data_IF_635657792054
#
_entry.id   IF_635657792054
#
_cell.length_a   1.000
_cell.length_b   1.000
_cell.length_c   1.000
_cell.angle_alpha   90.00
_cell.angle_beta   90.00
_cell.angle_gamma   90.00
#
_symmetry.space_group_name_H-M   'P 1'
#
loop_
_entity.id
_entity.type
_entity.pdbx_description
1 polymer ?
#
# COMPACT_ATOMS: atom_id res chain seq x y z
N UNK A 1 -0.81 -51.57 33.11
CA UNK A 1 -0.73 -51.54 31.64
C UNK A 1 -1.84 -49.36 31.65
N UNK A 2 -0.99 -49.02 31.72
CA UNK A 2 -1.89 -47.48 31.24
C UNK A 2 -2.96 -47.04 30.06
N UNK A 3 -4.15 -46.91 30.22
CA UNK A 3 -4.80 -46.63 29.40
C UNK A 3 -4.37 -45.90 28.21
N UNK A 4 -3.02 -45.17 27.97
CA UNK A 4 -2.55 -44.61 26.76
C UNK A 4 -1.89 -45.57 25.87
N UNK A 5 -1.60 -46.81 25.79
CA UNK A 5 -1.52 -47.27 25.26
C UNK A 5 -2.16 -48.32 23.89
N UNK A 6 -3.99 -47.59 24.27
CA UNK A 6 -4.63 -48.80 23.42
C UNK A 6 -5.25 -47.56 22.17
N UNK A 7 -4.94 -46.52 21.90
CA UNK A 7 -5.15 -45.03 21.45
C UNK A 7 -4.06 -45.27 20.24
N UNK A 8 -4.37 -46.46 19.19
CA UNK A 8 -3.73 -46.59 17.67
C UNK A 8 -2.70 -46.22 17.12
N UNK A 9 -1.18 -46.54 17.31
CA UNK A 9 -0.37 -46.55 16.19
C UNK A 9 -1.06 -47.47 14.79
N UNK A 10 -1.80 -47.47 14.41
CA UNK A 10 -2.52 -47.74 13.05
C UNK A 10 -2.02 -47.04 12.30
N UNK A 11 -1.88 -47.28 10.83
CA UNK A 11 -1.24 -47.27 9.55
C UNK A 11 -2.22 -46.12 9.00
N UNK A 12 -3.38 -46.14 9.43
CA UNK A 12 -4.60 -45.55 9.18
C UNK A 12 -4.33 -43.86 9.21
N UNK A 13 -3.92 -43.83 11.00
CA UNK A 13 -3.86 -42.43 10.83
C UNK A 13 -2.11 -41.63 11.00
N UNK A 14 -0.94 -42.83 10.33
CA UNK A 14 -0.01 -42.44 9.79
C UNK A 14 -0.01 -41.75 8.23
N UNK A 15 -1.18 -42.24 7.27
CA UNK A 15 -1.71 -41.99 6.51
C UNK A 15 -2.33 -40.34 6.17
N UNK A 16 -3.49 -40.42 7.84
CA UNK A 16 -4.00 -39.12 7.62
C UNK A 16 -3.29 -37.98 7.69
N UNK A 17 -1.83 -37.93 8.07
CA UNK A 17 -1.05 -37.11 8.44
C UNK A 17 0.64 -36.37 6.99
N UNK A 18 -0.12 -37.50 6.71
CA UNK A 18 0.84 -37.28 5.12
C UNK A 18 -0.30 -36.36 4.26
N UNK A 19 -1.31 -36.63 3.58
CA UNK A 19 -2.17 -35.82 3.55
C UNK A 19 -2.93 -34.95 3.95
N UNK A 20 -1.90 -33.39 4.03
CA UNK A 20 -2.66 -32.32 5.28
C UNK A 20 -3.55 -31.62 4.19
N UNK A 21 -4.06 -32.32 3.17
CA UNK A 21 -5.15 -31.54 2.96
C UNK A 21 -6.59 -31.66 3.53
N UNK A 22 -7.02 -30.61 3.51
CA UNK A 22 -8.28 -30.26 3.94
C UNK A 22 -9.31 -31.35 2.79
N UNK A 23 -10.12 -32.32 3.42
CA UNK A 23 -11.05 -32.82 2.33
C UNK A 23 -12.22 -31.65 1.67
N UNK A 24 -12.11 -32.08 0.28
CA UNK A 24 -12.82 -31.18 -0.70
C UNK A 24 -13.97 -30.67 0.00
N UNK A 25 -14.51 -31.10 1.16
CA UNK A 25 -15.64 -31.07 1.76
C UNK A 25 -15.26 -30.04 2.56
N UNK A 26 -14.44 -29.92 3.45
CA UNK A 26 -13.97 -29.33 4.02
C UNK A 26 -13.46 -27.92 3.85
N UNK A 27 -12.33 -27.81 2.30
CA UNK A 27 -12.17 -26.85 1.36
C UNK A 27 -13.77 -25.81 1.15
N UNK A 28 -14.46 -26.33 0.71
CA UNK A 28 -15.46 -25.97 0.16
C UNK A 28 -16.23 -25.56 1.37
N UNK A 29 -16.50 -25.79 2.86
CA UNK A 29 -17.15 -25.02 3.70
C UNK A 29 -15.72 -23.66 4.07
N UNK A 30 -14.71 -23.59 3.90
CA UNK A 30 -13.88 -23.24 4.69
C UNK A 30 -13.86 -21.84 3.33
N UNK A 31 -14.17 -22.19 2.37
CA UNK A 31 -14.21 -21.26 1.31
C UNK A 31 -15.52 -20.29 1.42
N UNK A 32 -16.73 -21.10 1.62
CA UNK A 32 -18.19 -20.54 1.93
C UNK A 32 -18.07 -20.06 3.29
N UNK A 33 -17.17 -19.93 4.22
CA UNK A 33 -17.25 -18.98 5.65
C UNK A 33 -15.78 -17.95 5.00
N UNK A 34 -15.06 -17.88 4.52
CA UNK A 34 -14.47 -16.53 3.86
C UNK A 34 -13.06 -17.23 4.48
N UNK A 35 -12.39 -18.43 4.99
CA UNK A 35 -11.52 -18.55 5.68
C UNK A 35 -10.23 -18.82 5.00
N UNK A 36 -10.87 -19.54 3.81
CA UNK A 36 -9.71 -19.72 2.39
C UNK A 36 -10.56 -18.73 1.68
N UNK A 37 -9.61 -18.35 0.36
CA UNK A 37 -9.94 -17.72 -0.99
C UNK A 37 -10.16 -18.77 -1.96
N UNK A 38 -10.65 -18.56 -2.57
CA UNK A 38 -11.19 -19.00 -3.98
C UNK A 38 -10.77 -19.10 -4.72
N UNK A 39 -9.41 -19.29 -4.82
CA UNK A 39 -8.31 -19.57 -5.96
C UNK A 39 -7.63 -20.75 -6.12
N UNK A 40 -6.75 -21.09 -6.80
CA UNK A 40 -6.39 -22.60 -7.64
C UNK A 40 -4.92 -22.33 -7.60
N UNK A 41 -4.17 -23.04 -6.86
CA UNK A 41 -2.70 -23.09 -7.90
C UNK A 41 -2.38 -24.25 -8.77
N UNK A 42 -2.49 -23.53 -10.13
CA UNK A 42 -2.19 -23.98 -11.22
C UNK A 42 -1.00 -23.93 -11.96
N UNK A 43 -0.05 -24.95 -12.71
CA UNK A 43 1.15 -24.94 -13.17
C UNK A 43 0.56 -24.74 -14.81
N UNK A 44 1.33 -23.59 -15.23
CA UNK A 44 1.14 -22.97 -16.65
C UNK A 44 2.29 -23.35 -17.40
N UNK A 45 2.23 -23.28 -18.58
CA UNK A 45 3.03 -23.05 -19.67
C UNK A 45 3.29 -21.84 -20.25
N UNK A 46 4.69 -21.11 -19.66
CA UNK A 46 5.15 -19.63 -19.98
C UNK A 46 4.62 -19.05 -21.62
N UNK A 47 4.46 -19.58 -22.47
CA UNK A 47 3.86 -19.51 -23.39
C UNK A 47 2.46 -18.63 -23.77
N UNK A 48 1.75 -20.08 -22.57
CA UNK A 48 0.48 -19.19 -22.50
C UNK A 48 0.24 -17.84 -21.25
N UNK A 49 1.21 -17.36 -20.96
CA UNK A 49 1.03 -16.24 -20.37
C UNK A 49 1.68 -14.78 -20.98
N UNK A 50 1.24 -14.04 -20.81
CA UNK A 50 1.57 -12.56 -21.19
C UNK A 50 1.98 -11.63 -20.52
N UNK A 51 2.83 -10.98 -20.25
CA UNK A 51 2.88 -10.01 -19.19
C UNK A 51 2.16 -8.88 -19.57
N UNK A 52 1.45 -8.01 -18.95
CA UNK A 52 0.24 -7.07 -18.92
C UNK A 52 1.77 -6.14 -19.63
N UNK A 53 0.95 -4.85 -20.78
CA UNK A 53 1.41 -4.10 -20.95
C UNK A 53 1.31 -2.53 -20.41
N UNK A 54 0.76 -3.02 -18.99
CA UNK A 54 0.29 -1.83 -18.17
C UNK A 54 1.22 -1.50 -16.88
N UNK A 55 2.13 -2.84 -16.77
CA UNK A 55 3.05 -2.78 -16.20
C UNK A 55 4.00 -1.49 -16.00
N UNK A 56 4.00 -0.56 -15.18
CA UNK A 56 5.27 0.77 -15.20
C UNK A 56 6.50 0.02 -14.82
N UNK A 57 7.17 -1.22 -14.45
CA UNK A 57 8.25 -1.71 -14.39
C UNK A 57 8.71 -2.16 -15.40
N UNK A 58 10.26 -1.41 -15.72
CA UNK A 58 10.74 -1.48 -17.21
C UNK A 58 12.47 -2.46 -16.58
N UNK A 59 12.72 -2.33 -15.75
CA UNK A 59 13.93 -2.80 -15.27
C UNK A 59 13.57 -3.96 -14.23
N UNK A 60 14.07 -5.15 -14.84
CA UNK A 60 13.89 -6.36 -14.11
C UNK A 60 15.57 -7.40 -13.64
N UNK A 61 16.56 -6.86 -13.89
CA UNK A 61 17.67 -6.67 -13.38
C UNK A 61 18.55 -7.20 -14.50
N UNK A 62 19.75 -7.45 -14.06
CA UNK A 62 20.69 -7.41 -14.99
C UNK A 62 20.62 -9.45 -15.76
N UNK A 63 21.61 -9.88 -16.46
CA UNK A 63 21.28 -10.73 -17.31
C UNK A 63 21.63 -12.28 -16.31
N UNK A 64 22.71 -11.44 -15.52
CA UNK A 64 23.48 -12.44 -14.59
C UNK A 64 22.08 -12.36 -13.15
N UNK A 65 21.53 -11.67 -13.07
CA UNK A 65 21.03 -11.52 -11.63
C UNK A 65 20.09 -12.62 -12.66
N UNK A 66 18.98 -12.45 -13.63
CA UNK A 66 18.06 -13.05 -14.08
C UNK A 66 18.45 -14.61 -13.97
N UNK A 67 19.68 -14.99 -14.37
CA UNK A 67 20.08 -16.53 -14.69
C UNK A 67 19.81 -16.81 -13.50
N UNK A 68 20.80 -15.88 -11.96
CA UNK A 68 20.73 -16.80 -10.51
C UNK A 68 19.69 -16.60 -10.32
N UNK A 69 18.34 -15.93 -10.53
CA UNK A 69 17.47 -16.09 -10.10
C UNK A 69 16.45 -17.02 -10.59
N UNK A 70 16.75 -16.96 -12.09
CA UNK A 70 16.28 -18.57 -12.78
C UNK A 70 16.54 -19.85 -12.31
N UNK A 71 17.40 -19.47 -11.82
CA UNK A 71 18.52 -21.18 -11.28
C UNK A 71 17.18 -21.56 -9.83
N UNK A 72 17.52 -20.39 -8.73
CA UNK A 72 16.51 -20.69 -7.97
C UNK A 72 14.87 -21.04 -8.01
N UNK A 73 14.10 -20.78 -8.69
CA UNK A 73 13.18 -20.90 -9.49
C UNK A 73 13.00 -22.33 -9.69
N UNK A 74 14.13 -22.61 -10.78
CA UNK A 74 14.32 -24.21 -10.96
C UNK A 74 14.59 -24.93 -10.15
N UNK A 75 14.85 -25.08 -8.95
CA UNK A 75 14.88 -25.80 -7.78
C UNK A 75 13.75 -25.39 -7.15
N UNK A 76 13.13 -24.50 -6.99
CA UNK A 76 12.06 -24.20 -6.03
C UNK A 76 11.43 -22.64 -6.15
N UNK A 77 10.16 -22.85 -6.92
CA UNK A 77 9.33 -22.00 -6.75
C UNK A 77 8.40 -21.78 -5.53
N UNK A 78 8.91 -20.65 -4.59
CA UNK A 78 8.62 -20.61 -3.33
C UNK A 78 6.98 -19.44 -2.94
N UNK A 79 6.76 -18.76 -4.13
CA UNK A 79 5.80 -17.93 -4.47
C UNK A 79 5.34 -18.04 -5.87
N UNK A 80 3.68 -18.39 -5.92
CA UNK A 80 3.20 -18.48 -7.48
C UNK A 80 3.33 -17.08 -8.04
N UNK A 81 3.24 -16.77 -8.95
CA UNK A 81 2.64 -15.64 -9.91
C UNK A 81 1.17 -15.85 -10.19
N UNK A 82 0.44 -14.36 -10.01
CA UNK A 82 -0.24 -14.15 -10.14
C UNK A 82 -0.97 -13.82 -11.89
N UNK A 83 -1.84 -14.81 -12.01
CA UNK A 83 -2.43 -14.10 -13.56
C UNK A 83 -4.23 -13.79 -13.71
N UNK A 84 -4.45 -12.88 -14.31
CA UNK A 84 -6.20 -13.12 -14.89
C UNK A 84 -6.36 -13.79 -16.09
N UNK A 85 -7.34 -14.49 -16.13
CA UNK A 85 -7.90 -15.26 -17.87
C UNK A 85 -8.03 -13.70 -18.87
N UNK A 86 -7.48 -14.45 -20.03
CA UNK A 86 -7.44 -13.62 -20.95
C UNK A 86 -8.98 -13.08 -21.67
N UNK A 87 -10.32 -13.84 -21.16
CA UNK A 87 -11.22 -13.08 -21.02
C UNK A 87 -11.88 -11.94 -20.14
N UNK A 88 -10.91 -11.95 -18.99
CA UNK A 88 -11.42 -11.04 -17.83
C UNK A 88 -10.41 -9.66 -18.19
N UNK A 89 -9.53 -10.11 -18.87
CA UNK A 89 -8.18 -9.17 -18.79
C UNK A 89 -9.29 -7.95 -20.10
N UNK A 90 -9.70 -8.78 -21.49
CA UNK A 90 -9.89 -8.23 -22.39
C UNK A 90 -11.67 -7.83 -22.43
N UNK A 91 -12.06 -7.86 -21.50
CA UNK A 91 -13.22 -7.10 -21.34
C UNK A 91 -12.85 -5.36 -20.01
N UNK A 92 -11.71 -5.31 -20.19
CA UNK A 92 -11.44 -4.42 -19.41
C UNK A 92 -10.29 -3.54 -20.78
N UNK A 93 -9.63 -4.07 -21.54
CA UNK A 93 -8.69 -3.57 -22.25
C UNK A 93 -8.71 -4.19 -23.44
N UNK A 94 -10.01 -4.43 -23.61
CA UNK A 94 -10.31 -5.40 -25.74
C UNK A 94 -9.20 -4.49 -26.37
N UNK A 95 -8.50 -3.16 -26.52
CA UNK A 95 -7.49 -3.17 -27.28
C UNK A 95 -5.75 -3.62 -27.12
N UNK A 96 -5.97 -4.43 -25.93
CA UNK A 96 -4.71 -5.09 -26.01
C UNK A 96 -4.93 -6.45 -25.97
N UNK A 97 -5.71 -6.84 -27.52
CA UNK A 97 -5.85 -7.96 -28.15
C UNK A 97 -4.30 -8.61 -28.31
N UNK A 98 -4.07 -7.57 -29.35
CA UNK A 98 -2.68 -7.49 -30.14
C UNK A 98 -1.80 -7.94 -29.64
N UNK A 99 -1.13 -7.13 -28.39
CA UNK A 99 -0.10 -6.58 -27.46
C UNK A 99 -0.26 -7.98 -26.48
N UNK A 100 -1.04 -8.83 -26.33
CA UNK A 100 -1.33 -10.04 -25.30
C UNK A 100 -1.26 -11.18 -26.58
N UNK A 101 -0.81 -11.26 -27.21
CA UNK A 101 -1.26 -12.18 -28.71
C UNK A 101 -1.94 -12.99 -27.97
N UNK A 102 -1.42 -14.69 -28.35
CA UNK A 102 -2.60 -15.51 -28.13
C UNK A 102 -2.80 -16.46 -26.78
N UNK A 103 -2.26 -15.14 -26.01
CA UNK A 103 -1.58 -15.94 -24.15
C UNK A 103 -2.88 -16.15 -24.06
N UNK A 104 -3.38 -17.45 -22.71
CA UNK A 104 -4.60 -17.25 -22.56
C UNK A 104 -4.43 -16.97 -21.25
N UNK A 105 -3.33 -16.45 -20.66
CA UNK A 105 -3.43 -15.57 -19.04
C UNK A 105 -2.71 -14.63 -19.70
N UNK A 106 -2.73 -13.10 -18.52
CA UNK A 106 -2.15 -11.86 -18.39
C UNK A 106 -1.86 -12.10 -17.17
N UNK A 107 -0.21 -11.77 -16.90
CA UNK A 107 0.07 -11.91 -15.97
C UNK A 107 0.29 -10.64 -15.08
N UNK A 108 -0.14 -10.27 -13.87
CA UNK A 108 -0.98 -9.24 -13.21
C UNK A 108 0.91 -8.81 -11.99
N UNK A 109 1.14 -10.08 -11.64
CA UNK A 109 2.18 -10.40 -10.43
C UNK A 109 3.16 -11.00 -10.81
N UNK A 110 4.56 -10.93 -10.35
CA UNK A 110 5.62 -11.66 -10.23
C UNK A 110 6.34 -11.74 -11.99
N UNK A 111 6.04 -10.60 -12.74
CA UNK A 111 6.47 -10.54 -13.83
C UNK A 111 8.21 -10.97 -13.31
N UNK A 112 8.93 -10.19 -12.39
CA UNK A 112 10.64 -10.58 -12.77
C UNK A 112 10.72 -11.96 -12.48
N UNK A 113 9.36 -13.14 -11.95
CA UNK A 113 10.09 -14.95 -12.12
C UNK A 113 9.79 -15.18 -13.33
N UNK A 114 8.62 -14.40 -13.84
CA UNK A 114 8.52 -14.84 -15.35
C UNK A 114 9.35 -14.48 -16.44
N UNK A 115 9.85 -13.93 -15.84
CA UNK A 115 11.21 -13.08 -17.08
C UNK A 115 12.37 -13.69 -16.83
N UNK A 116 13.18 -13.83 -15.81
CA UNK A 116 14.14 -15.35 -15.17
C UNK A 116 13.76 -16.19 -15.17
N UNK A 117 12.60 -17.13 -15.56
CA UNK A 117 12.35 -18.08 -15.78
C UNK A 117 12.45 -18.39 -17.47
N UNK A 118 11.83 -17.34 -18.41
CA UNK A 118 11.92 -17.33 -19.52
C UNK A 118 13.90 -17.29 -20.25
N UNK A 119 14.00 -16.66 -19.33
CA UNK A 119 15.71 -16.53 -19.47
C UNK A 119 16.67 -17.37 -19.55
N UNK A 120 16.32 -18.37 -18.41
CA UNK A 120 16.86 -19.75 -18.16
C UNK A 120 16.09 -20.70 -18.95
N UNK A 121 15.11 -20.47 -19.44
CA UNK A 121 14.46 -21.58 -20.50
C UNK A 121 13.83 -22.76 -19.45
N UNK A 122 12.89 -22.26 -18.45
CA UNK A 122 11.79 -23.26 -17.64
C UNK A 122 10.65 -22.95 -18.74
N UNK A 123 10.31 -23.67 -19.14
CA UNK A 123 8.73 -24.56 -19.44
C UNK A 123 7.95 -23.68 -18.74
N UNK A 124 7.47 -23.85 -17.25
CA UNK A 124 6.35 -24.06 -16.37
C UNK A 124 7.01 -23.19 -15.63
N UNK A 125 5.71 -22.34 -14.54
CA UNK A 125 5.86 -21.56 -13.65
C UNK A 125 4.45 -22.04 -12.84
N UNK A 126 4.66 -22.08 -11.57
CA UNK A 126 3.64 -21.95 -10.73
C UNK A 126 2.60 -20.45 -10.60
N UNK A 127 1.15 -20.45 -10.99
CA UNK A 127 -0.06 -19.52 -11.06
C UNK A 127 -0.73 -19.52 -10.40
N UNK A 128 -1.52 -18.46 -9.41
CA UNK A 128 -3.34 -18.50 -9.50
C UNK A 128 -3.71 -17.50 -10.19
N UNK A 129 -4.95 -18.38 -10.46
CA UNK A 129 -5.89 -17.20 -11.42
C UNK A 129 -6.59 -16.27 -10.79
N UNK A 130 -6.56 -14.95 -10.71
CA UNK A 130 -7.46 -14.34 -9.56
C UNK A 130 -8.23 -13.33 -10.66
N UNK A 131 -9.35 -13.89 -11.64
CA UNK A 131 -10.17 -12.73 -11.93
C UNK A 131 -10.89 -12.16 -11.33
N UNK A 132 -11.19 -12.09 -10.14
CA UNK A 132 -11.42 -10.78 -9.40
C UNK A 132 -10.97 -9.97 -8.98
N UNK A 133 -9.45 -9.67 -9.18
CA UNK A 133 -8.82 -8.72 -8.96
C UNK A 133 -8.81 -7.80 -10.81
N UNK A 134 -9.42 -8.58 -11.58
CA UNK A 134 -10.17 -7.42 -12.36
C UNK A 134 -11.39 -7.07 -12.67
N UNK A 135 -12.18 -7.43 -11.51
CA UNK A 135 -13.23 -6.64 -11.57
C UNK A 135 -13.96 -5.06 -12.07
N UNK A 136 -12.45 -4.20 -12.44
CA UNK A 136 -12.27 -3.07 -13.17
C UNK A 136 -11.04 -2.50 -13.16
N UNK A 137 -11.11 -1.32 -14.44
CA UNK A 137 -9.32 -1.12 -14.82
C UNK A 137 -8.89 -0.75 -13.43
N UNK A 138 -9.54 0.05 -12.54
CA UNK A 138 -9.00 1.04 -11.29
C UNK A 138 -8.22 -0.35 -10.61
N UNK A 139 -9.21 -0.99 -10.50
CA UNK A 139 -8.81 -2.49 -9.26
C UNK A 139 -8.15 -3.36 -9.85
N UNK A 140 -7.74 -3.55 -11.15
CA UNK A 140 -6.32 -3.86 -11.90
C UNK A 140 -5.40 -3.30 -11.52
N UNK A 141 -5.27 -2.31 -11.44
CA UNK A 141 -3.87 -1.16 -11.50
C UNK A 141 -3.90 -1.18 -10.41
N UNK A 142 -4.33 -0.97 -9.23
CA UNK A 142 -4.29 -0.95 -8.33
C UNK A 142 -3.79 -1.97 -7.56
N UNK A 143 -4.08 -3.49 -7.48
CA UNK A 143 -3.12 -4.14 -7.40
C UNK A 143 -2.00 -4.67 -8.38
N UNK A 144 -1.63 -4.33 -9.31
CA UNK A 144 -0.24 -4.24 -9.92
C UNK A 144 0.37 -3.35 -9.41
N UNK A 145 -0.27 -2.48 -8.82
CA UNK A 145 0.82 -1.06 -8.36
C UNK A 145 1.11 -1.38 -6.29
N UNK A 146 -0.10 -2.27 -6.00
CA UNK A 146 0.42 -2.43 -4.44
C UNK A 146 1.01 -2.92 -3.88
N UNK A 147 1.30 -3.74 -4.62
CA UNK A 147 2.83 -4.92 -4.11
C UNK A 147 3.63 -4.19 -4.53
N UNK A 148 4.02 -3.30 -5.35
CA UNK A 148 5.48 -2.68 -5.81
C UNK A 148 5.69 -1.42 -5.09
N UNK A 149 4.30 -1.24 -4.46
CA UNK A 149 4.53 0.64 -3.96
C UNK A 149 5.74 0.80 -2.64
N UNK A 150 5.25 -0.09 -1.73
CA UNK A 150 5.83 -0.22 -0.34
C UNK A 150 7.45 -1.04 -0.42
N UNK A 151 7.79 -1.35 -1.61
CA UNK A 151 9.11 -2.06 -1.66
C UNK A 151 9.99 -0.75 -2.06
N UNK A 152 11.19 -1.07 -1.66
CA UNK A 152 12.67 -0.05 -1.89
C UNK A 152 13.17 0.08 -2.90
N UNK A 153 13.10 -1.40 -3.86
CA UNK A 153 13.84 -1.23 -4.87
C UNK A 153 12.90 -1.15 -5.84
N UNK A 154 11.72 -0.31 -5.75
CA UNK A 154 10.63 0.16 -6.99
C UNK A 154 11.03 1.21 -7.33
N UNK A 155 11.55 1.46 -8.62
CA UNK A 155 12.11 2.57 -9.36
C UNK A 155 11.26 4.16 -8.97
N UNK A 156 11.46 5.29 -8.46
CA UNK A 156 10.61 6.45 -8.66
C UNK A 156 10.15 7.37 -9.83
N UNK A 157 10.62 6.65 -10.71
CA UNK A 157 10.03 7.58 -11.99
C UNK A 157 9.45 6.39 -12.38
N UNK A 158 9.45 4.42 -12.15
CA UNK A 158 8.39 3.24 -13.12
C UNK A 158 6.86 3.72 -11.99
N UNK A 159 7.54 4.03 -10.23
CA UNK A 159 5.94 4.09 -9.63
C UNK A 159 5.43 5.73 -10.27
N UNK A 160 5.75 6.69 -10.30
CA UNK A 160 4.99 7.70 -10.89
C UNK A 160 4.27 7.79 -12.05
N UNK A 161 4.77 6.84 -13.51
CA UNK A 161 4.07 6.13 -14.12
C UNK A 161 3.20 5.38 -14.04
N UNK A 162 3.33 4.74 -12.57
CA UNK A 162 2.15 4.03 -12.41
C UNK A 162 0.83 4.52 -11.80
N UNK A 163 1.51 5.33 -10.52
CA UNK A 163 0.22 6.69 -10.24
C UNK A 163 -0.38 7.34 -11.09
N UNK A 164 0.43 7.68 -12.19
CA UNK A 164 -0.14 8.76 -13.67
C UNK A 164 -1.66 7.68 -13.88
N UNK A 165 -1.24 6.83 -14.35
CA UNK A 165 -1.75 5.41 -15.35
C UNK A 165 -3.34 5.43 -14.09
N UNK A 166 -3.42 5.28 -12.57
CA UNK A 166 -4.30 5.07 -11.97
C UNK A 166 -5.05 6.39 -11.91
N UNK A 167 -4.50 7.50 -12.00
CA UNK A 167 -5.18 9.15 -11.94
C UNK A 167 -5.64 9.45 -13.56
N UNK A 168 -5.16 8.37 -14.51
CA UNK A 168 -5.75 8.69 -15.68
C UNK A 168 -7.08 8.03 -15.64
N UNK A 169 -7.08 6.69 -15.46
CA UNK A 169 -8.35 5.78 -15.33
C UNK A 169 -9.35 6.62 -13.79
N UNK A 170 -8.94 6.72 -13.10
CA UNK A 170 -9.69 7.55 -12.17
C UNK A 170 -10.76 8.95 -13.18
N UNK A 171 -10.05 9.45 -14.00
CA UNK A 171 -10.40 10.48 -14.70
C UNK A 171 -11.11 10.15 -15.85
N UNK A 172 -11.43 8.76 -16.30
CA UNK A 172 -12.24 8.47 -17.05
C UNK A 172 -13.92 8.39 -16.87
N UNK A 173 -13.87 7.80 -15.57
CA UNK A 173 -15.35 8.53 -14.73
C UNK A 173 -15.73 9.71 -14.50
N UNK A 174 -15.15 10.52 -14.03
CA UNK A 174 -14.51 11.78 -13.64
C UNK A 174 -13.56 12.61 -13.54
N UNK A 175 -13.18 13.60 -14.12
CA UNK A 175 -12.33 14.38 -14.31
C UNK A 175 -12.19 15.09 -12.37
N UNK A 176 -13.03 15.50 -12.09
CA UNK A 176 -12.60 16.30 -10.65
C UNK A 176 -12.47 14.92 -9.59
N UNK A 177 -11.52 15.34 -9.17
CA UNK A 177 -10.96 14.56 -7.93
C UNK A 177 -10.37 13.05 -8.40
N UNK A 178 -9.98 13.38 -9.51
CA UNK A 178 -9.53 11.71 -10.40
C UNK A 178 -8.17 11.74 -8.67
N UNK A 179 -7.68 12.21 -8.74
CA UNK A 179 -6.57 12.41 -7.64
C UNK A 179 -6.47 11.64 -6.90
N UNK A 180 -7.20 12.36 -5.75
CA UNK A 180 -8.18 11.98 -5.00
C UNK A 180 -8.68 10.31 -4.40
N UNK A 181 -9.09 10.20 -5.69
CA UNK A 181 -9.98 8.68 -6.15
C UNK A 181 -8.59 8.25 -5.81
N UNK A 182 -7.81 8.28 -6.72
CA UNK A 182 -6.08 7.11 -7.40
C UNK A 182 -5.77 7.21 -5.63
N UNK A 183 -5.62 8.95 -4.41
CA UNK A 183 -5.05 8.86 -3.78
C UNK A 183 -5.42 7.92 -2.23
N UNK A 184 -7.01 7.41 -2.30
CA UNK A 184 -7.62 6.79 -1.69
C UNK A 184 -7.22 5.28 -1.64
N UNK A 185 -7.27 4.61 -3.28
CA UNK A 185 -7.24 3.69 -3.70
C UNK A 185 -5.49 3.10 -3.25
N UNK A 186 -5.00 3.86 -3.09
CA UNK A 186 -3.49 3.48 -2.70
C UNK A 186 -2.83 3.94 -1.53
N UNK A 187 -4.08 3.88 -0.41
CA UNK A 187 -3.80 4.41 0.88
C UNK A 187 -2.74 5.81 0.92
N UNK A 188 -2.83 6.96 0.19
CA UNK A 188 -1.69 7.71 0.02
C UNK A 188 -2.67 9.19 0.57
N UNK A 189 -1.73 10.16 0.79
CA UNK A 189 -2.66 11.53 0.48
C UNK A 189 -2.65 12.28 -0.77
N UNK A 190 -3.42 12.47 -1.34
CA UNK A 190 -3.49 13.57 -2.54
C UNK A 190 -2.13 14.60 -3.31
N UNK A 191 -1.77 14.66 -1.97
CA UNK A 191 -0.56 15.58 -2.23
C UNK A 191 0.51 14.98 -2.80
N UNK A 192 0.81 13.21 -2.34
CA UNK A 192 1.58 12.49 -2.38
C UNK A 192 1.45 12.13 -3.97
N UNK A 193 0.39 12.03 -3.76
CA UNK A 193 -0.19 11.88 -5.80
C UNK A 193 0.54 12.86 -6.62
N UNK A 194 0.43 14.11 -5.93
CA UNK A 194 0.80 15.67 -7.11
C UNK A 194 2.15 15.19 -6.85
N UNK A 195 2.80 14.71 -5.68
CA UNK A 195 4.32 14.90 -6.04
C UNK A 195 5.05 13.87 -7.16
N UNK A 196 4.10 12.77 -7.09
CA UNK A 196 4.78 11.84 -7.91
C UNK A 196 4.56 12.03 -9.45
N UNK A 197 3.39 12.58 -9.70
CA UNK A 197 3.07 13.15 -10.84
C UNK A 197 3.92 14.26 -11.26
N UNK A 198 4.64 15.23 -10.37
CA UNK A 198 5.65 16.52 -10.74
C UNK A 198 6.60 15.87 -11.08
N UNK A 199 7.36 14.59 -10.77
CA UNK A 199 8.40 14.02 -11.26
C UNK A 199 8.62 13.95 -12.77
N UNK A 200 7.55 13.73 -13.28
CA UNK A 200 7.31 13.14 -14.73
C UNK A 200 7.30 13.94 -15.45
N UNK A 201 7.08 15.54 -14.94
CA UNK A 201 7.29 16.57 -15.54
C UNK A 201 8.65 17.19 -15.85
N UNK A 202 9.49 16.50 -15.07
CA UNK A 202 11.22 16.88 -14.74
C UNK A 202 11.64 16.61 -16.28
N UNK A 203 12.77 17.25 -16.93
CA UNK A 203 13.20 16.46 -17.93
C UNK A 203 13.73 15.43 -17.68
N UNK A 204 14.05 14.45 -19.17
CA UNK A 204 14.32 13.11 -18.81
C UNK A 204 15.66 13.09 -18.57
N UNK A 205 17.09 13.78 -18.85
CA UNK A 205 17.80 13.48 -18.13
C UNK A 205 17.68 13.56 -16.30
N UNK A 206 16.98 13.91 -15.61
CA UNK A 206 16.82 14.13 -14.59
C UNK A 206 15.65 12.94 -13.68
N UNK A 207 15.19 12.75 -14.87
CA UNK A 207 14.28 11.32 -14.34
C UNK A 207 15.05 10.38 -14.78
N UNK A 208 16.17 10.13 -15.49
CA UNK A 208 16.93 9.40 -15.33
C UNK A 208 18.06 8.98 -13.95
N UNK A 209 18.53 10.21 -13.57
CA UNK A 209 19.41 10.05 -12.66
C UNK A 209 18.38 9.60 -11.35
N UNK A 210 16.86 10.20 -11.29
CA UNK A 210 16.15 9.56 -10.48
C UNK A 210 15.93 7.83 -10.35
N UNK A 211 15.82 7.47 -11.90
CA UNK A 211 15.83 5.74 -11.57
C UNK A 211 16.78 5.34 -11.45
N UNK A 212 17.87 5.35 -11.95
CA UNK A 212 19.31 4.93 -11.06
C UNK A 212 20.10 5.38 -9.95
N UNK A 213 18.79 6.24 -9.17
CA UNK A 213 18.96 6.20 -7.78
C UNK A 213 20.45 7.34 -7.49
N UNK A 214 21.22 8.13 -8.79
CA UNK A 214 21.88 9.31 -8.03
C UNK A 214 21.28 9.81 -7.63
N UNK A 215 20.07 10.54 -8.01
CA UNK A 215 19.41 11.21 -6.81
C UNK A 215 18.37 11.33 -6.48
N UNK A 216 18.56 11.46 -4.87
CA UNK A 216 17.56 10.81 -4.60
C UNK A 216 15.95 11.48 -4.33
N UNK A 217 15.51 10.87 -4.34
CA UNK A 217 13.67 11.54 -4.71
C UNK A 217 13.34 12.50 -3.52
N UNK A 218 13.71 12.65 -2.35
CA UNK A 218 13.86 14.22 -1.41
C UNK A 218 14.45 15.16 -1.98
N UNK A 219 15.46 15.00 -2.91
CA UNK A 219 16.06 16.47 -3.34
C UNK A 219 15.14 16.56 -4.92
N UNK A 220 14.55 15.53 -5.60
CA UNK A 220 14.32 15.94 -6.67
C UNK A 220 12.68 17.13 -6.35
N UNK A 221 12.17 17.23 -4.94
CA UNK A 221 11.26 18.19 -4.66
C UNK A 221 11.74 19.41 -4.66
N UNK A 222 12.97 20.06 -4.46
CA UNK A 222 13.80 21.28 -4.68
C UNK A 222 14.00 21.50 -6.61
N UNK A 223 14.07 20.20 -7.28
CA UNK A 223 14.06 20.60 -8.70
C UNK A 223 12.85 20.72 -9.30
N UNK A 224 11.71 20.40 -8.54
CA UNK A 224 10.29 20.23 -9.04
C UNK A 224 9.94 21.27 -8.86
N UNK A 225 10.36 22.30 -7.64
CA UNK A 225 9.86 23.62 -7.63
C UNK A 225 10.35 24.57 -8.24
N UNK A 226 12.20 24.52 -8.42
CA UNK A 226 12.71 24.98 -9.68
C UNK A 226 12.26 25.38 -11.00
N UNK A 227 11.83 24.18 -11.31
CA UNK A 227 11.41 23.64 -12.65
C UNK A 227 10.12 24.49 -13.03
N UNK A 228 9.30 24.58 -11.72
CA UNK A 228 8.11 25.01 -11.95
C UNK A 228 8.26 26.71 -12.04
N UNK A 229 9.02 26.83 -11.47
CA UNK A 229 9.23 28.99 -10.99
C UNK A 229 9.78 29.06 -12.62
N UNK A 230 11.09 28.47 -13.46
CA UNK A 230 11.30 28.71 -14.37
C UNK A 230 11.41 27.47 -14.98
N UNK A 231 10.60 27.04 -16.10
CA UNK A 231 10.50 26.28 -17.25
C UNK A 231 11.26 26.15 -18.40
N UNK A 232 12.40 26.88 -18.39
CA UNK A 232 13.06 27.02 -19.46
C UNK A 232 14.89 26.74 -18.69
N UNK A 233 14.71 26.36 -17.52
CA UNK A 233 16.42 26.21 -17.17
C UNK A 233 16.54 24.86 -17.53
N UNK A 234 17.48 24.29 -18.33
CA UNK A 234 18.19 23.18 -18.79
C UNK A 234 18.38 22.37 -17.12
N UNK A 235 18.77 21.33 -17.51
CA UNK A 235 18.82 20.39 -16.82
C UNK A 235 19.95 20.35 -15.74
N UNK A 236 20.85 20.81 -16.42
CA UNK A 236 22.48 21.31 -15.62
C UNK A 236 22.19 22.10 -14.84
N UNK A 237 21.49 23.64 -15.27
CA UNK A 237 20.91 24.53 -14.07
C UNK A 237 19.98 24.19 -13.07
N UNK A 238 19.54 23.21 -13.37
CA UNK A 238 18.50 22.43 -12.16
C UNK A 238 19.82 21.81 -11.35
N UNK A 239 20.05 21.46 -12.01
CA UNK A 239 21.38 20.46 -10.50
C UNK A 239 22.18 21.42 -10.25
N UNK A 240 22.60 22.45 -10.83
CA UNK A 240 23.39 23.52 -9.89
C UNK A 240 22.88 24.13 -8.65
N UNK A 241 21.19 24.57 -9.03
CA UNK A 241 20.26 24.81 -7.96
C UNK A 241 20.32 23.40 -6.90
N UNK A 242 20.31 23.21 -6.96
CA UNK A 242 19.78 21.56 -5.79
C UNK A 242 21.41 21.93 -5.53
N UNK A 243 22.73 22.25 -5.55
CA UNK A 243 23.70 21.72 -4.82
C UNK A 243 23.59 23.51 -4.17
N UNK A 244 23.53 24.14 -4.88
CA UNK A 244 23.73 25.49 -4.14
C UNK A 244 22.51 25.86 -3.22
N UNK A 245 21.36 24.77 -3.41
CA UNK A 245 20.39 25.06 -2.53
C UNK A 245 21.09 24.19 -1.22
N UNK A 246 21.65 22.96 -1.40
CA UNK A 246 22.43 22.33 -0.28
C UNK A 246 23.60 22.73 0.35
N UNK A 247 24.18 23.71 -0.49
CA UNK A 247 25.40 24.50 0.58
C UNK A 247 25.06 25.46 1.03
N UNK A 248 23.61 26.02 0.77
CA UNK A 248 22.89 27.04 1.66
C UNK A 248 22.64 26.19 3.04
N UNK A 249 22.11 25.09 2.79
CA UNK A 249 21.32 24.65 3.72
C UNK A 249 22.68 23.90 4.89
N UNK A 250 23.53 23.32 4.51
CA UNK A 250 24.55 22.81 5.16
C UNK A 250 25.03 24.13 5.94
N UNK A 251 25.29 25.48 5.29
CA UNK A 251 26.37 26.48 6.43
C UNK A 251 24.96 27.05 7.32
N UNK A 252 23.51 27.19 7.03
CA UNK A 252 22.74 27.47 7.81
C UNK A 252 22.95 26.57 8.54
N UNK A 253 22.97 25.35 8.44
CA UNK A 253 22.71 24.05 10.05
C UNK A 253 24.23 24.43 10.86
N UNK A 254 25.27 24.38 10.11
CA UNK A 254 26.43 24.28 10.72
C UNK A 254 26.88 25.81 12.07
N UNK A 255 25.86 26.92 11.25
CA UNK A 255 25.48 28.49 12.12
C UNK A 255 24.68 28.08 13.26
N UNK A 256 23.49 27.64 13.00
CA UNK A 256 22.38 27.17 14.40
C UNK A 256 23.21 26.13 14.97
N UNK A 257 24.09 25.14 14.86
CA UNK A 257 25.09 24.23 15.49
C UNK A 257 25.54 25.06 16.75
N UNK A 258 26.34 25.73 15.69
CA UNK A 258 27.57 26.87 16.30
C UNK A 258 26.89 27.71 17.66
N UNK A 259 25.73 28.79 16.98
CA UNK A 259 25.04 29.63 17.96
C UNK A 259 24.40 28.70 19.18
N UNK A 260 24.11 27.29 18.92
CA UNK A 260 23.34 26.47 20.27
C UNK A 260 24.30 26.37 21.20
N UNK A 261 25.71 25.87 20.75
CA UNK A 261 26.69 25.26 21.48
C UNK A 261 27.36 26.84 22.01
N UNK A 262 26.97 27.82 21.55
CA UNK A 262 27.81 29.23 22.19
C UNK A 262 26.79 29.37 23.41
N UNK A 263 25.36 29.42 23.03
CA UNK A 263 24.41 29.27 24.04
C UNK A 263 24.75 28.35 25.31
N UNK A 264 25.01 27.00 25.12
CA UNK A 264 25.13 25.70 26.60
C UNK A 264 26.39 26.44 26.76
N UNK A 265 27.66 26.69 25.89
CA UNK A 265 28.79 27.39 27.01
C UNK A 265 28.39 28.29 27.77
N UNK A 266 27.77 29.35 26.95
CA UNK A 266 27.46 30.94 28.16
C UNK A 266 26.63 30.10 29.22
N UNK A 267 25.59 29.33 28.84
CA UNK A 267 24.84 28.70 30.26
C UNK A 267 25.61 28.27 31.17
N UNK A 268 26.86 27.33 30.94
CA UNK A 268 27.49 26.28 31.48
C UNK A 268 28.84 27.72 32.35
N UNK A 269 28.86 28.56 31.76
CA UNK A 269 30.03 30.00 32.24
C UNK A 269 29.01 31.01 33.15
N UNK A 270 28.00 30.35 33.28
CA UNK A 270 27.39 31.19 33.89
C UNK A 270 27.91 31.40 35.79
N UNK A 271 28.46 32.48 36.27
CA UNK A 271 28.72 32.37 37.47
C UNK A 271 27.56 31.98 38.68
N UNK A 272 27.63 30.52 39.16
CA UNK A 272 27.35 30.13 40.35
C UNK A 272 27.46 30.94 41.60
N UNK A 273 27.16 32.34 41.63
CA UNK A 273 27.49 32.92 43.01
C UNK A 273 26.80 32.08 43.77
N UNK A 274 26.75 31.49 44.90
CA UNK A 274 26.21 31.35 46.23
C UNK A 274 26.04 32.38 46.79
N UNK A 275 24.78 33.37 46.80
CA UNK A 275 24.78 34.22 47.53
C UNK A 275 24.08 33.53 49.03
N UNK A 276 25.51 33.17 49.53
CA UNK A 276 25.15 33.00 50.88
C UNK A 276 24.24 34.42 51.53
N UNK A 277 22.73 34.03 51.67
CA UNK A 277 22.23 35.05 52.48
C UNK A 277 21.91 34.52 53.88
N UNK A 278 22.13 35.42 54.72
CA UNK A 278 22.50 35.62 55.98
C UNK A 278 21.05 35.98 56.52
N UNK A 279 20.51 34.78 57.59
CA UNK A 279 19.08 34.41 58.61
C UNK A 279 19.12 35.26 58.77
N UNK A 280 17.97 36.39 58.89
CA UNK A 280 17.18 37.11 59.92
C UNK A 280 15.63 37.12 59.56
N UNK A 281 15.62 36.92 61.33
CA UNK A 281 14.30 36.29 62.05
C UNK A 281 12.80 37.00 61.69
N UNK A 282 12.30 36.02 61.09
CA UNK A 282 10.63 36.83 61.02
C UNK A 282 10.31 37.63 62.11
N UNK A 283 9.89 38.48 62.20
CA UNK A 283 8.32 39.28 63.15
C UNK A 283 6.66 38.49 62.86
N UNK A 284 6.01 38.06 63.66
CA UNK A 284 4.71 37.98 63.26
C UNK A 284 3.92 38.86 62.75
N UNK A 285 2.83 39.00 62.00
CA UNK A 285 1.99 39.79 61.76
C UNK A 285 0.36 39.18 61.72
N UNK A 286 -0.61 39.87 62.01
CA UNK A 286 -1.55 39.14 62.65
C UNK A 286 -2.93 39.05 61.14
N UNK A 287 -4.32 37.82 61.05
CA UNK A 287 -4.91 37.98 60.01
C UNK A 287 -5.97 39.20 60.01
N UNK A 288 -6.22 39.26 58.30
CA UNK A 288 -7.10 40.31 58.08
C UNK A 288 -8.30 39.64 58.04
N UNK A 289 -9.69 40.33 58.30
CA UNK A 289 -11.19 39.85 58.29
C UNK A 289 -11.34 40.22 56.76
N UNK A 290 -12.72 39.72 56.78
CA UNK A 290 -13.28 39.71 55.40
C UNK A 290 -14.06 40.62 54.60
N UNK A 291 -13.54 41.19 53.41
CA UNK A 291 -15.43 41.68 52.90
C UNK A 291 -15.92 41.14 51.47
N UNK A 292 -16.67 41.09 51.38
CA UNK A 292 -17.36 40.54 50.15
C UNK A 292 -18.25 42.05 49.42
N UNK A 293 -18.87 42.14 48.60
CA UNK A 293 -18.61 42.18 46.94
C UNK A 293 -19.57 43.11 46.49
N UNK A 294 -18.83 43.91 45.45
CA UNK A 294 -19.89 44.55 44.17
C UNK A 294 -19.18 44.33 42.71
N UNK A 295 -20.04 44.40 42.05
CA UNK A 295 -19.77 44.06 40.06
C UNK A 295 -19.71 45.47 39.95
N UNK A 296 -19.35 45.18 38.58
CA UNK A 296 -19.57 45.96 36.91
C UNK A 296 -18.45 46.39 36.47
N UNK A 297 -18.40 46.02 35.27
CA UNK A 297 -18.15 46.76 34.26
C UNK A 297 -17.29 46.14 32.91
N UNK A 298 -18.12 46.39 31.70
CA UNK A 298 -17.27 45.90 30.86
C UNK A 298 -16.05 46.86 30.31
N UNK A 299 -14.88 45.88 29.35
CA UNK A 299 -14.21 46.43 28.25
C UNK A 299 -13.24 45.37 27.83
N UNK A 300 -13.34 45.30 26.33
CA UNK A 300 -12.85 44.23 25.42
C UNK A 300 -11.71 44.31 25.26
N UNK A 301 -10.71 43.38 25.28
CA UNK A 301 -9.57 43.10 23.86
C UNK A 301 -8.53 42.14 24.69
N UNK A 302 -7.26 41.82 23.69
CA UNK A 302 -7.08 41.08 22.82
C UNK A 302 -6.25 39.59 23.53
N UNK A 303 -6.74 38.89 22.59
CA UNK A 303 -6.48 37.45 22.99
C UNK A 303 -4.62 36.69 22.56
N UNK A 304 -4.19 36.44 24.01
CA UNK A 304 -2.84 35.74 23.92
C UNK A 304 -3.68 34.36 24.13
N UNK A 305 -2.74 33.08 22.87
CA UNK A 305 -3.21 31.97 22.97
C UNK A 305 -2.07 31.02 23.94
N UNK A 306 -2.24 30.50 25.01
CA UNK A 306 -1.39 29.48 25.90
C UNK A 306 -1.94 28.25 25.26
N UNK A 307 -0.93 27.73 24.56
CA UNK A 307 -0.81 26.13 24.16
C UNK A 307 -0.99 25.23 25.64
N UNK A 308 -2.04 24.52 26.00
CA UNK A 308 -2.17 23.32 26.74
C UNK A 308 -2.18 22.18 25.91
N UNK A 309 -1.41 20.93 26.67
CA UNK A 309 -1.79 20.15 26.28
C UNK A 309 -2.80 18.91 27.09
N UNK A 310 -3.46 17.63 25.70
CA UNK A 310 -4.49 17.36 26.17
C UNK A 310 -4.36 16.31 27.20
N UNK A 311 -5.08 16.28 27.95
CA UNK A 311 -5.41 15.12 29.35
C UNK A 311 -5.83 13.78 28.55
N UNK A 312 -5.47 12.67 28.77
CA UNK A 312 -6.40 11.26 28.35
C UNK A 312 -7.29 11.20 28.74
N UNK A 313 -8.57 11.07 27.91
CA UNK A 313 -9.80 10.63 28.11
C UNK A 313 -9.91 9.16 28.54
N UNK A 314 -10.87 8.86 29.56
CA UNK A 314 -10.67 7.06 29.91
C UNK A 314 -11.70 6.41 28.96
N UNK A 315 -11.35 4.83 28.30
CA UNK A 315 -11.75 4.37 27.71
C UNK A 315 -13.56 3.88 28.50
N UNK A 316 -14.20 4.08 27.42
CA UNK A 316 -15.90 3.75 27.48
C UNK A 316 -16.03 2.11 27.10
N UNK A 317 -16.80 1.28 28.24
CA UNK A 317 -16.94 -0.35 27.91
C UNK A 317 -17.60 -0.67 26.87
N UNK A 318 -17.49 -1.99 26.00
CA UNK A 318 -17.60 -2.50 24.98
C UNK A 318 -19.28 -2.58 25.12
N UNK A 319 -20.62 -2.43 24.15
CA UNK A 319 -21.68 -2.88 24.17
C UNK A 319 -22.07 -4.64 24.19
N UNK A 320 -22.80 -5.20 25.40
CA UNK A 320 -23.44 -5.96 25.68
C UNK A 320 -24.35 -7.12 24.03
N UNK A 321 -24.19 -8.27 24.39
CA UNK A 321 -24.88 -8.97 22.84
C UNK A 321 -25.99 -9.03 22.93
N UNK A 322 -26.83 -8.38 22.29
CA UNK A 322 -28.15 -8.84 21.77
C UNK A 322 -28.35 -10.13 21.54
N UNK A 323 -29.31 -10.60 22.64
CA UNK A 323 -30.46 -11.85 22.30
C UNK A 323 -31.59 -11.23 21.18
N UNK A 324 -32.10 -12.86 20.02
CA UNK A 324 -32.93 -12.92 19.26
C UNK A 324 -34.15 -13.04 19.91
N UNK A 325 -34.94 -12.20 20.02
CA UNK A 325 -36.28 -12.47 20.17
C UNK A 325 -37.40 -13.18 19.59
N UNK A 326 -37.62 -13.98 19.72
CA UNK A 326 -38.59 -15.04 18.70
C UNK A 326 -39.87 -14.62 18.67
N UNK A 327 -40.39 -14.61 16.75
CA UNK A 327 -41.67 -14.61 17.54
C UNK A 327 -42.32 -14.83 15.86
N UNK A 328 -43.05 -16.24 15.88
CA UNK A 328 -44.48 -15.76 15.87
C UNK A 328 -44.83 -16.74 14.24
N UNK A 329 -45.07 -17.73 14.10
CA UNK A 329 -45.59 -18.28 13.69
C UNK A 329 -46.92 -18.25 12.66
N UNK A 330 -46.80 -17.84 11.24
CA UNK A 330 -48.08 -17.95 10.08
C UNK A 330 -48.04 -19.10 9.24
N UNK A 331 -48.60 -20.02 8.84
CA UNK A 331 -48.80 -20.91 8.05
C UNK A 331 -49.45 -20.12 6.83
N UNK A 332 -49.17 -20.84 5.84
CA UNK A 332 -50.31 -20.45 4.75
C UNK A 332 -49.98 -21.32 3.23
N UNK A 333 -50.89 -22.09 2.54
CA UNK A 333 -50.65 -23.47 2.02
C UNK A 333 -49.99 -23.37 0.14
N UNK A 334 -49.06 -24.56 0.43
CA UNK A 334 -49.15 -25.25 -0.74
C UNK A 334 -49.78 -25.08 -1.94
N UNK A 335 -49.11 -24.79 -3.41
CA UNK A 335 -50.07 -25.43 -5.03
C UNK A 335 -48.80 -25.93 -5.56
N UNK A 336 -48.63 -27.03 -5.76
CA UNK A 336 -47.77 -27.48 -6.34
C UNK A 336 -48.15 -27.57 -8.06
N UNK A 337 -47.41 -27.21 -8.91
CA UNK A 337 -47.59 -26.88 -9.91
C UNK A 337 -46.31 -28.09 -10.60
N UNK A 338 -46.93 -29.24 -11.15
CA UNK A 338 -46.07 -29.97 -12.00
C UNK A 338 -46.22 -29.44 -13.35
N UNK A 339 -44.97 -29.77 -14.09
CA UNK A 339 -44.86 -29.39 -15.05
C UNK A 339 -44.07 -30.39 -16.04
N UNK A 340 -44.03 -31.22 -17.14
CA UNK A 340 -43.60 -32.31 -17.72
C UNK A 340 -42.62 -32.06 -18.46
N UNK A 341 -41.61 -32.82 -19.33
CA UNK A 341 -40.93 -32.50 -20.29
C UNK A 341 -41.16 -32.25 -21.58
N UNK A 342 -40.59 -31.34 -22.35
CA UNK A 342 -40.83 -31.04 -23.78
C UNK A 342 -39.23 -32.18 -24.65
N UNK A 343 -40.00 -32.83 -25.63
CA UNK A 343 -39.43 -33.43 -26.49
C UNK A 343 -37.81 -32.69 -27.09
N UNK A 344 -37.09 -33.48 -27.68
CA UNK A 344 -35.92 -32.82 -28.10
C UNK A 344 -36.44 -32.93 -29.77
N UNK A 345 -36.02 -32.60 -31.14
CA UNK A 345 -36.30 -32.67 -32.29
C UNK A 345 -35.07 -33.44 -32.25
N UNK A 346 -35.20 -34.48 -33.28
CA UNK A 346 -34.47 -35.30 -34.34
C UNK A 346 -33.56 -34.78 -35.33
N UNK A 347 -31.98 -35.18 -35.43
CA UNK A 347 -31.37 -34.79 -36.90
C UNK A 347 -32.06 -35.23 -37.96
N UNK A 348 -32.05 -34.69 -39.03
CA UNK A 348 -31.89 -35.44 -40.61
C UNK A 348 -30.51 -36.13 -40.81
N UNK A 349 -31.16 -37.79 -41.80
CA UNK A 349 -30.23 -38.44 -42.37
C UNK A 349 -29.75 -37.66 -43.50
N UNK A 350 -28.46 -38.30 -44.38
CA UNK A 350 -26.96 -37.91 -44.95
C UNK A 350 -27.03 -37.62 -45.81
#
# INVERSE_FOLDING_TARGET
MSKSDLLGTGAAFATARRSGGRSERGRAKAIAQGDLPEYELIRLPLGQVSPTPLNPRRNFGTDEEKTRFGEELRESQLAACVVVSRSAYLKLWSDHEVKIGDADHVLLNGERRYRSAQHVGLDTLDFVVRDDLAASREEFIHHLLAENLDREDFDVIERARGVQRLVDICAEDKEHGAKSRAAERLGKSPGWVTQQLALLQLPEEIQQLLSSGDLPERDARIIVRAAKESPELSPSALLELLNQSKTQQAEWKAEQKEIIESHRAAQAAGPFTAVKSPSAALPSAPPPAPHEPEATGLAEGPFTAVKSAPAALPSAPPPAPHEPEATGLAEGPFTAVKSAPAALPSAPPP
#
